data_IF_367324305506
#
_entry.id   IF_367324305506
#
_cell.length_a   1.000
_cell.length_b   1.000
_cell.length_c   1.000
_cell.angle_alpha   90.00
_cell.angle_beta   90.00
_cell.angle_gamma   90.00
#
_symmetry.space_group_name_H-M   'P 1'
#
loop_
_entity.id
_entity.type
_entity.pdbx_description
1 polymer ?
#
# COMPACT_ATOMS: atom_id res chain seq x y z
N UNK A 1 -10.68 -12.22 9.05
CA UNK A 1 -9.27 -11.62 8.86
C UNK A 1 -8.72 -11.82 9.85
N UNK A 2 -8.79 -13.04 10.88
CA UNK A 2 -8.26 -12.77 12.55
C UNK A 2 -7.51 -13.72 12.93
N UNK A 3 -6.90 -14.66 12.21
CA UNK A 3 -5.72 -15.65 12.61
C UNK A 3 -4.52 -15.38 12.00
N UNK A 4 -3.33 -14.70 12.49
CA UNK A 4 -2.30 -15.01 11.88
C UNK A 4 -1.70 -15.67 12.68
N UNK A 5 -0.41 -16.84 11.32
CA UNK A 5 -0.26 -17.91 12.28
C UNK A 5 1.25 -18.06 11.12
N UNK A 6 2.23 -18.67 12.37
CA UNK A 6 3.48 -18.46 11.09
C UNK A 6 4.45 -17.53 10.85
N UNK A 7 3.83 -16.08 11.22
CA UNK A 7 4.43 -15.03 10.91
C UNK A 7 5.92 -14.95 11.53
N UNK A 8 6.64 -14.67 10.32
CA UNK A 8 8.24 -14.92 10.50
C UNK A 8 8.86 -13.78 9.43
N UNK A 9 9.95 -13.13 9.75
CA UNK A 9 10.48 -11.77 8.89
C UNK A 9 11.62 -12.47 8.79
N UNK A 10 12.35 -12.02 7.33
CA UNK A 10 13.55 -12.07 6.94
C UNK A 10 13.86 -10.93 6.00
N UNK A 11 15.40 -10.81 5.60
CA UNK A 11 15.78 -9.34 4.77
C UNK A 11 14.60 -9.65 3.23
N UNK A 12 14.78 -8.57 2.85
CA UNK A 12 14.31 -8.49 1.25
C UNK A 12 14.86 -7.98 0.54
N UNK A 13 16.12 -9.67 0.04
CA UNK A 13 16.37 -9.87 -1.04
C UNK A 13 16.72 -9.06 -2.23
N UNK A 14 15.34 -9.52 -2.98
CA UNK A 14 14.96 -9.57 -4.10
C UNK A 14 12.98 -9.55 -4.01
N UNK A 15 12.78 -8.65 -4.33
CA UNK A 15 11.54 -8.27 -4.55
C UNK A 15 11.22 -7.44 -5.67
N UNK A 16 9.96 -7.93 -6.65
CA UNK A 16 9.37 -6.96 -7.81
C UNK A 16 8.74 -6.05 -7.69
N UNK A 17 8.61 -5.45 -5.80
CA UNK A 17 7.85 -4.48 -6.12
C UNK A 17 8.44 -3.41 -5.23
N UNK A 18 9.30 -3.40 -4.25
CA UNK A 18 10.39 -3.03 -3.50
C UNK A 18 11.57 -3.02 -3.95
N UNK A 19 12.36 -1.98 -4.75
CA UNK A 19 13.68 -2.03 -4.98
C UNK A 19 14.40 -0.92 -3.73
N UNK A 20 15.58 -1.49 -3.11
CA UNK A 20 16.36 -0.31 -2.13
C UNK A 20 17.03 0.45 -3.24
N UNK A 21 17.28 1.78 -3.24
CA UNK A 21 18.56 2.00 -4.14
C UNK A 21 19.04 3.12 -3.11
N UNK A 22 20.11 3.45 -3.55
CA UNK A 22 21.12 4.24 -2.97
C UNK A 22 21.32 5.57 -3.78
N UNK A 23 21.32 7.17 -3.82
CA UNK A 23 21.27 7.72 -4.86
C UNK A 23 22.83 8.24 -4.28
N UNK A 24 24.10 8.79 -5.00
CA UNK A 24 25.44 9.07 -4.98
C UNK A 24 25.06 10.44 -5.60
N UNK A 25 25.63 11.54 -5.37
CA UNK A 25 25.40 12.49 -5.58
C UNK A 25 26.38 14.06 -5.32
N UNK A 26 27.34 14.87 -5.67
CA UNK A 26 27.60 15.88 -5.22
C UNK A 26 26.30 17.06 -5.22
N UNK A 27 26.64 18.27 -4.09
CA UNK A 27 25.56 19.06 -3.88
C UNK A 27 26.53 20.24 -3.36
N UNK A 28 26.72 21.72 -4.04
CA UNK A 28 27.72 22.42 -3.62
C UNK A 28 28.92 21.94 -3.25
N UNK A 29 29.61 21.31 -4.31
CA UNK A 29 30.35 20.78 -4.13
C UNK A 29 30.98 19.29 -2.84
N UNK A 30 29.97 19.32 -2.17
CA UNK A 30 29.93 18.43 -1.25
C UNK A 30 29.54 17.03 -1.54
N UNK A 31 29.88 15.61 -1.48
CA UNK A 31 29.75 14.54 -1.87
C UNK A 31 28.39 14.07 -0.32
N UNK A 32 27.49 13.20 -1.27
CA UNK A 32 26.17 13.26 -0.50
C UNK A 32 25.88 11.41 -1.36
N UNK A 33 25.49 10.90 -0.07
CA UNK A 33 24.50 9.41 -1.01
C UNK A 33 23.05 9.59 0.53
N UNK A 34 21.71 8.92 -0.97
CA UNK A 34 20.67 8.94 0.49
C UNK A 34 20.34 7.73 -0.14
N UNK A 35 19.77 6.85 0.61
CA UNK A 35 18.91 5.66 0.62
C UNK A 35 17.20 5.70 0.69
N UNK A 36 17.06 5.32 -0.40
CA UNK A 36 15.29 5.47 -0.89
C UNK A 36 14.87 4.09 -1.14
N UNK A 37 13.50 4.17 -0.95
CA UNK A 37 12.88 2.45 -1.54
C UNK A 37 12.40 2.95 -3.26
N UNK A 38 12.39 2.77 -4.40
CA UNK A 38 11.63 2.36 -5.62
C UNK A 38 10.81 1.57 -5.29
N UNK A 39 9.25 2.18 -5.63
CA UNK A 39 8.37 1.63 -5.94
C UNK A 39 7.25 1.61 -7.02
N UNK A 40 6.07 1.03 -7.28
CA UNK A 40 4.62 0.84 -8.19
C UNK A 40 4.45 2.56 -8.26
N UNK A 41 4.19 3.34 -9.36
CA UNK A 41 2.89 4.04 -8.78
C UNK A 41 1.73 3.44 -8.84
N UNK A 42 0.87 4.16 -8.19
CA UNK A 42 -0.83 3.76 -8.05
C UNK A 42 -1.80 4.24 -7.89
N UNK A 43 -2.64 4.11 -8.08
CA UNK A 43 -4.45 5.03 -7.60
C UNK A 43 -4.71 4.84 -6.48
N UNK A 44 -5.54 6.35 -6.13
CA UNK A 44 -6.44 6.10 -4.54
C UNK A 44 -8.15 6.69 -5.16
N UNK A 45 -8.71 5.77 -4.57
CA UNK A 45 -10.10 6.27 -5.18
C UNK A 45 -10.81 6.45 -4.20
N UNK A 46 -11.25 7.92 -3.88
CA UNK A 46 -12.03 8.57 -2.84
C UNK A 46 -13.49 8.67 -3.89
N UNK A 47 -14.44 7.42 -2.83
CA UNK A 47 -15.57 7.07 -3.36
C UNK A 47 -16.70 7.23 -2.20
N UNK A 48 -17.50 8.28 -2.57
CA UNK A 48 -19.10 8.67 -2.07
C UNK A 48 -20.18 7.80 -2.43
N UNK A 49 -20.52 6.63 -1.82
CA UNK A 49 -22.33 6.28 -2.10
C UNK A 49 -23.29 7.53 -1.88
N UNK A 50 -23.67 7.74 -2.57
CA UNK A 50 -24.89 8.85 -2.60
C UNK A 50 -26.13 8.02 -2.22
N UNK A 51 -26.78 7.27 -2.46
CA UNK A 51 -27.77 5.98 -1.82
C UNK A 51 -27.75 6.43 -0.18
N UNK A 52 -26.73 5.80 -0.11
CA UNK A 52 -26.14 5.15 1.50
C UNK A 52 -25.85 6.89 2.15
N UNK A 53 -25.42 7.74 1.48
CA UNK A 53 -24.64 9.48 1.99
C UNK A 53 -23.53 8.83 2.39
N UNK A 54 -22.93 7.70 2.49
CA UNK A 54 -21.47 7.29 3.04
C UNK A 54 -20.29 7.45 2.36
N UNK A 55 -18.94 7.53 2.88
CA UNK A 55 -17.68 7.39 2.25
C UNK A 55 -17.56 5.55 1.99
N UNK A 56 -17.30 4.82 1.16
CA UNK A 56 -16.44 3.85 1.05
C UNK A 56 -15.05 3.48 1.17
N UNK A 57 -15.11 2.77 2.22
CA UNK A 57 -13.44 1.69 2.37
C UNK A 57 -13.22 0.66 2.63
N UNK A 58 -11.96 0.21 2.49
CA UNK A 58 -11.83 -1.03 2.21
C UNK A 58 -11.07 -0.86 3.69
N UNK A 59 -11.32 -2.20 4.20
CA UNK A 59 -10.82 -3.14 5.29
C UNK A 59 -10.36 -4.25 5.18
N UNK A 60 -8.70 -3.60 5.58
CA UNK A 60 -7.67 -4.66 4.92
C UNK A 60 -6.43 -5.42 5.77
N UNK A 61 -5.98 -6.31 6.04
CA UNK A 61 -4.73 -6.37 6.81
C UNK A 61 -3.45 -6.33 5.83
N UNK A 62 -2.38 -5.58 6.76
CA UNK A 62 -1.42 -4.68 6.36
C UNK A 62 -0.51 -5.54 7.06
N UNK A 63 0.57 -6.64 6.27
CA UNK A 63 1.80 -7.17 7.20
C UNK A 63 2.52 -5.97 7.52
N UNK A 64 3.43 -5.18 7.08
CA UNK A 64 3.82 -4.03 7.59
C UNK A 64 3.50 -3.16 8.70
N UNK A 65 2.12 -3.37 8.37
CA UNK A 65 1.70 -2.61 10.35
C UNK A 65 1.80 -3.49 11.07
N UNK A 66 1.16 -4.71 11.17
CA UNK A 66 1.46 -5.63 11.71
C UNK A 66 2.83 -6.04 12.48
N UNK A 67 3.48 -6.02 11.52
CA UNK A 67 4.91 -6.26 12.09
C UNK A 67 5.38 -4.72 12.56
N UNK A 68 4.72 -3.95 12.38
CA UNK A 68 5.62 -2.32 13.08
C UNK A 68 4.66 -1.79 14.43
N UNK A 69 3.75 -2.64 14.84
CA UNK A 69 3.10 -3.15 16.45
C UNK A 69 3.94 -4.39 17.13
N UNK A 70 4.35 -5.23 16.23
CA UNK A 70 5.01 -6.26 16.87
C UNK A 70 6.62 -5.62 17.37
N UNK A 71 7.02 -4.89 16.32
CA UNK A 71 8.33 -4.04 17.02
C UNK A 71 8.25 -2.84 18.03
N UNK A 72 7.15 -2.26 18.00
CA UNK A 72 6.73 -1.48 18.86
C UNK A 72 6.74 -1.86 20.17
N UNK A 73 6.24 -3.13 20.37
CA UNK A 73 6.06 -4.10 21.59
C UNK A 73 6.87 -5.02 22.36
N UNK A 74 8.12 -5.45 21.34
CA UNK A 74 8.51 -6.04 21.00
C UNK A 74 10.39 -5.52 20.54
N UNK A 75 10.60 -4.44 21.22
CA UNK A 75 11.75 -3.52 20.46
C UNK A 75 12.85 -4.76 20.16
N UNK A 76 13.42 -4.62 18.60
CA UNK A 76 14.66 -5.36 17.90
C UNK A 76 14.35 -6.87 17.73
N UNK A 77 12.82 -6.94 17.46
CA UNK A 77 12.20 -8.44 17.10
C UNK A 77 12.02 -8.22 15.47
N UNK A 78 12.33 -6.96 15.02
CA UNK A 78 12.81 -7.11 13.62
C UNK A 78 14.09 -6.75 13.32
N UNK A 79 15.09 -6.44 14.33
CA UNK A 79 16.74 -6.69 13.99
C UNK A 79 17.32 -8.18 13.70
N UNK A 80 16.48 -9.38 13.83
CA UNK A 80 16.55 -10.26 13.90
C UNK A 80 16.62 -11.04 11.85
N UNK A 81 15.77 -10.00 11.37
CA UNK A 81 15.58 -10.24 9.93
C UNK A 81 17.24 -9.81 9.05
N UNK A 82 17.88 -9.61 9.78
CA UNK A 82 19.78 -9.31 9.37
C UNK A 82 20.18 -10.74 9.18
N UNK A 83 19.70 -11.85 9.51
CA UNK A 83 20.59 -13.24 9.55
C UNK A 83 20.01 -13.75 8.51
N UNK A 84 20.66 -15.31 8.26
CA UNK A 84 20.18 -15.55 6.84
C UNK A 84 18.91 -16.42 7.19
N UNK A 85 17.68 -16.52 6.91
CA UNK A 85 16.65 -16.85 6.46
C UNK A 85 15.15 -16.67 7.42
N UNK A 86 14.16 -17.10 7.60
CA UNK A 86 12.76 -16.30 7.88
C UNK A 86 12.87 -16.76 9.23
N UNK A 87 12.75 -15.92 10.26
CA UNK A 87 12.48 -15.92 11.77
C UNK A 87 11.49 -15.52 12.13
N UNK A 88 10.76 -16.53 13.19
CA UNK A 88 9.30 -16.06 14.03
C UNK A 88 9.15 -14.95 14.61
N UNK A 89 8.35 -14.27 14.86
CA UNK A 89 8.00 -13.28 15.68
C UNK A 89 7.97 -13.64 17.40
N UNK A 90 8.69 -12.99 17.98
CA UNK A 90 8.34 -13.11 19.36
C UNK A 90 7.35 -13.53 20.33
N UNK A 91 5.92 -12.54 19.52
CA UNK A 91 5.05 -13.30 19.77
C UNK A 91 4.07 -12.94 18.42
N UNK A 92 3.17 -13.70 18.61
CA UNK A 92 1.50 -13.62 17.59
C UNK A 92 0.84 -12.64 18.01
N UNK A 93 0.60 -11.06 17.50
CA UNK A 93 -0.39 -10.23 17.91
C UNK A 93 -1.46 -10.87 17.39
N UNK A 94 -3.26 -10.35 17.30
CA UNK A 94 -4.27 -10.75 17.25
C UNK A 94 -4.22 -9.88 15.70
N UNK A 95 -4.73 -10.48 14.95
CA UNK A 95 -5.05 -10.13 13.06
C UNK A 95 -5.42 -8.68 13.06
N UNK A 96 -6.07 -8.37 13.91
CA UNK A 96 -6.53 -7.05 14.14
C UNK A 96 -5.45 -6.16 14.38
N UNK A 97 -4.16 -6.29 14.65
CA UNK A 97 -3.10 -5.41 14.77
C UNK A 97 -2.41 -5.39 14.05
N UNK A 98 -2.87 -5.53 12.71
CA UNK A 98 -2.31 -5.17 11.17
C UNK A 98 -3.60 -4.52 10.38
N UNK A 99 -4.75 -4.89 11.39
CA UNK A 99 -6.13 -4.56 10.47
C UNK A 99 -5.98 -2.58 9.87
N UNK A 100 -6.31 -2.37 8.76
CA UNK A 100 -6.30 -0.84 8.56
C UNK A 100 -7.44 -0.92 7.76
N UNK A 101 -8.13 0.82 7.77
CA UNK A 101 -9.56 1.05 6.76
C UNK A 101 -8.85 2.10 6.00
N UNK A 102 -9.12 1.77 4.70
CA UNK A 102 -7.91 2.69 4.07
C UNK A 102 -9.14 3.11 2.63
N UNK A 103 -8.85 4.13 1.72
CA UNK A 103 -9.01 3.90 0.19
C UNK A 103 -9.51 2.83 -0.58
N UNK A 104 -9.57 2.69 -1.75
CA UNK A 104 -9.43 1.52 -2.48
C UNK A 104 -8.33 1.67 -3.85
N UNK A 105 -7.66 1.29 -3.51
CA UNK A 105 -6.57 1.97 -4.40
C UNK A 105 -5.78 0.73 -4.58
N UNK A 106 -4.77 0.76 -6.42
CA UNK A 106 -4.49 -0.45 -6.95
C UNK A 106 -2.86 0.07 -7.60
N UNK A 107 -1.87 -1.04 -7.53
CA UNK A 107 -0.79 -0.41 -8.19
C UNK A 107 -0.75 -0.63 -10.05
N UNK A 108 -0.21 0.53 -10.16
CA UNK A 108 -0.25 0.70 -11.52
C UNK A 108 1.04 -0.02 -12.55
N UNK A 109 0.74 -1.04 -12.28
CA UNK A 109 2.00 -2.36 -12.91
C UNK A 109 1.86 -3.34 -13.90
N UNK A 110 0.16 -2.71 -14.37
CA UNK A 110 -0.41 -3.95 -15.60
C UNK A 110 0.38 -3.10 -17.00
N UNK A 111 0.93 -3.32 -17.88
CA UNK A 111 1.54 -2.41 -19.17
C UNK A 111 -0.28 -2.17 -19.93
N UNK A 112 -0.05 -1.03 -20.41
CA UNK A 112 -0.94 -0.99 -21.44
C UNK A 112 -2.65 -0.35 -20.95
N UNK A 113 -2.96 -0.17 -19.53
CA UNK A 113 -3.85 0.30 -18.14
C UNK A 113 -3.72 1.74 -18.15
N UNK A 114 -4.64 2.41 -18.46
CA UNK A 114 -4.76 4.06 -17.91
C UNK A 114 -5.08 3.94 -16.20
N UNK A 115 -4.66 4.94 -15.98
CA UNK A 115 -4.90 5.34 -14.39
C UNK A 115 -6.12 4.74 -13.99
N UNK A 116 -7.11 5.18 -14.70
CA UNK A 116 -8.88 5.15 -14.65
C UNK A 116 -8.93 3.95 -15.04
N UNK A 117 -8.61 3.32 -15.60
CA UNK A 117 -9.09 1.82 -16.11
C UNK A 117 -8.78 0.65 -14.92
N UNK A 118 -7.67 1.51 -14.07
CA UNK A 118 -7.02 0.31 -13.10
C UNK A 118 -7.88 0.88 -12.21
N UNK A 119 -8.33 2.33 -11.53
CA UNK A 119 -8.92 2.58 -10.67
C UNK A 119 -10.84 1.71 -10.89
N UNK A 120 -11.12 1.85 -12.27
CA UNK A 120 -12.57 0.74 -12.04
C UNK A 120 -12.16 -0.79 -12.07
N UNK A 121 -10.83 -1.23 -12.34
CA UNK A 121 -10.61 -2.77 -12.17
C UNK A 121 -10.55 -2.96 -10.69
N UNK A 122 -10.23 -2.28 -9.64
CA UNK A 122 -9.92 -2.12 -8.25
C UNK A 122 -11.10 -1.80 -7.41
N UNK A 123 -12.07 -0.55 -7.94
CA UNK A 123 -13.25 -0.51 -7.04
C UNK A 123 -14.30 -1.47 -7.49
N UNK A 124 -14.48 -2.31 -8.91
CA UNK A 124 -14.79 -3.50 -8.85
C UNK A 124 -14.70 -5.05 -8.00
N UNK A 125 -13.33 -4.96 -8.20
CA UNK A 125 -12.47 -6.29 -7.39
C UNK A 125 -12.72 -6.03 -5.55
N UNK A 126 -12.37 -5.12 -5.14
CA UNK A 126 -12.54 -4.71 -3.59
C UNK A 126 -13.33 -3.91 -2.95
N UNK A 127 -14.62 -3.47 -3.83
CA UNK A 127 -15.48 -2.57 -3.25
C UNK A 127 -16.86 -3.15 -4.03
N UNK A 128 -16.68 -3.95 -4.83
CA UNK A 128 -18.12 -4.58 -5.67
C UNK A 128 -18.77 -3.63 -7.04
N UNK A 129 -17.81 -2.34 -7.09
CA UNK A 129 -18.79 -1.10 -7.75
C UNK A 129 -18.23 -1.00 -9.13
N UNK A 130 -18.94 -1.44 -10.01
CA UNK A 130 -18.71 -1.10 -11.62
C UNK A 130 -18.63 -0.02 -12.05
N UNK A 131 -17.56 0.53 -12.35
CA UNK A 131 -17.45 1.73 -12.97
C UNK A 131 -16.87 2.32 -14.29
N UNK A 132 -17.48 3.08 -14.89
CA UNK A 132 -16.77 3.34 -16.58
C UNK A 132 -15.57 4.34 -16.19
N UNK A 133 -14.48 4.25 -16.44
CA UNK A 133 -13.61 5.66 -16.85
C UNK A 133 -13.61 7.19 -16.82
N UNK A 134 -15.44 7.45 -17.68
CA UNK A 134 -15.54 8.42 -17.50
C UNK A 134 -16.57 8.69 -16.12
N UNK A 135 -16.78 7.91 -15.35
CA UNK A 135 -17.30 8.24 -14.11
C UNK A 135 -16.22 8.78 -12.95
N UNK A 136 -14.96 8.77 -12.96
CA UNK A 136 -14.08 8.87 -12.57
C UNK A 136 -13.47 10.58 -13.18
N UNK A 137 -13.01 11.32 -11.61
CA UNK A 137 -12.96 12.63 -12.00
C UNK A 137 -11.33 12.55 -11.40
N UNK A 138 -10.23 12.94 -11.78
CA UNK A 138 -9.09 13.20 -10.87
C UNK A 138 -8.43 14.63 -10.53
N UNK A 139 -8.45 14.19 -9.16
CA UNK A 139 -8.23 14.79 -7.76
C UNK A 139 -7.05 15.55 -7.69
N UNK A 140 -6.00 14.59 -7.59
CA UNK A 140 -4.98 15.36 -7.44
C UNK A 140 -3.53 14.53 -8.01
N UNK A 141 -2.36 14.27 -7.67
CA UNK A 141 -1.51 13.71 -8.03
C UNK A 141 -0.51 14.06 -6.62
N UNK A 142 0.20 13.26 -5.94
CA UNK A 142 1.08 13.35 -4.97
C UNK A 142 2.27 12.34 -4.52
N UNK A 143 3.54 12.55 -4.24
CA UNK A 143 4.28 11.74 -3.64
C UNK A 143 4.55 11.35 -2.48
N UNK A 144 4.16 10.15 -2.40
CA UNK A 144 4.52 9.58 -1.14
C UNK A 144 6.28 8.85 -1.56
N UNK A 145 6.70 9.16 -0.42
CA UNK A 145 8.17 8.58 -0.79
C UNK A 145 8.58 7.14 -1.56
N UNK A 146 9.24 7.26 -2.13
CA UNK A 146 9.17 7.07 -3.72
C UNK A 146 8.25 6.24 -4.08
N UNK A 147 6.72 6.58 -3.83
CA UNK A 147 6.13 6.37 -5.59
C UNK A 147 4.90 7.70 -5.89
N UNK A 148 4.76 7.88 -7.23
CA UNK A 148 3.14 9.04 -7.58
C UNK A 148 2.05 8.31 -6.98
N UNK A 149 1.08 8.74 -6.16
CA UNK A 149 0.28 8.27 -6.21
C UNK A 149 -0.66 9.16 -6.92
N UNK A 150 -2.05 9.08 -7.58
CA UNK A 150 -2.72 9.85 -8.30
C UNK A 150 -4.26 9.19 -7.29
N UNK A 151 -4.40 10.41 -6.79
CA UNK A 151 -6.31 10.20 -6.16
C UNK A 151 -7.19 10.62 -6.99
N UNK A 152 -8.18 10.28 -7.45
CA UNK A 152 -9.35 10.09 -8.04
C UNK A 152 -10.62 10.19 -7.17
N UNK A 153 -11.41 11.22 -7.70
CA UNK A 153 -13.24 10.90 -6.88
C UNK A 153 -14.04 10.73 -7.71
N UNK A 154 -14.95 10.25 -6.87
CA UNK A 154 -16.16 9.85 -7.71
C UNK A 154 -17.42 9.58 -6.68
N UNK A 155 -18.73 9.67 -7.28
CA UNK A 155 -19.95 9.53 -6.71
C UNK A 155 -20.40 8.21 -7.63
N UNK A 156 -20.75 7.47 -6.23
CA UNK A 156 -21.27 6.50 -6.55
C UNK A 156 -23.02 5.91 -6.41
N UNK A 157 -23.69 5.44 -6.63
CA UNK A 157 -24.70 5.11 -5.93
C UNK A 157 -24.54 2.96 -5.84
N UNK A 158 -25.54 2.30 -4.88
CA UNK A 158 -25.51 1.00 -4.17
C UNK A 158 -25.26 0.19 -5.29
N UNK A 159 -24.26 -0.77 -5.09
CA UNK A 159 -23.83 -2.14 -5.98
C UNK A 159 -25.05 -2.62 -6.07
N UNK A 160 -25.13 -3.30 -7.35
CA UNK A 160 -26.25 -4.27 -7.42
C UNK A 160 -25.99 -5.64 -7.08
#
# INVERSE_FOLDING_TARGET
>A
MERIEGAAVSRCAASPYLLPLTLHYRQNGAQKSWDFMKTHDSVTILMFNSSRRSLVLVKQFRPAVYAGEVERLFPGSLAAAEQDGPRALPALLPGSAGVTYELCAGLLDQPGLSPEEVACKEAWEECGYRLAPSDLRRVASYKSHPPRIIPLWMNVNSPH
#
